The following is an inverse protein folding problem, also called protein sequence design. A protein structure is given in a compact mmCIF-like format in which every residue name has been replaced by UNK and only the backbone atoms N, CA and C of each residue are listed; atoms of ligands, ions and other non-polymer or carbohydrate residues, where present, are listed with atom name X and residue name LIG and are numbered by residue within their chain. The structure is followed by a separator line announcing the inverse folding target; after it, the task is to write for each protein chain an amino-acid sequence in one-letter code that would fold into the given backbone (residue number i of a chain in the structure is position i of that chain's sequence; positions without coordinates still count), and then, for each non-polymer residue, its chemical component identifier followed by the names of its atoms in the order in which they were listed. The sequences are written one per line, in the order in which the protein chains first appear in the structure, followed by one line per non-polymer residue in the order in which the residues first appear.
data_IF_858770412582
#
_entry.id   IF_858770412582
#
_cell.length_a   1.000
_cell.length_b   1.000
_cell.length_c   1.000
_cell.angle_alpha   90.00
_cell.angle_beta   90.00
_cell.angle_gamma   90.00
#
_symmetry.space_group_name_H-M   'P 1'
#
loop_
_entity.id
_entity.type
_entity.pdbx_description
1 polymer ?
#
# COMPACT_ATOMS: atom_id res chain seq x y z
N UNK A 1 -18.46 8.77 -29.23
CA UNK A 1 -17.22 9.36 -29.27
C UNK A 1 -16.31 9.06 -29.85
N UNK A 2 -15.43 10.11 -29.90
CA UNK A 2 -14.28 9.46 -31.53
C UNK A 2 -13.11 8.39 -31.00
N UNK A 3 -12.82 7.81 -31.80
CA UNK A 3 -11.94 6.68 -31.38
C UNK A 3 -10.86 7.21 -30.60
N UNK A 4 -10.62 8.73 -30.70
CA UNK A 4 -9.25 9.02 -29.66
C UNK A 4 -9.92 9.31 -28.29
N UNK A 5 -11.27 9.72 -28.10
CA UNK A 5 -11.77 9.65 -26.28
C UNK A 5 -12.06 8.26 -25.80
N UNK A 6 -12.36 7.12 -26.67
CA UNK A 6 -12.74 6.30 -26.50
C UNK A 6 -10.80 5.52 -25.75
N UNK A 7 -10.26 5.19 -26.63
CA UNK A 7 -8.84 5.28 -26.14
C UNK A 7 -8.70 5.98 -24.89
N UNK A 8 -8.96 7.04 -24.76
CA UNK A 8 -7.96 8.14 -23.52
C UNK A 8 -9.24 7.87 -22.42
N UNK A 9 -9.91 6.95 -22.45
CA UNK A 9 -10.74 6.89 -21.42
C UNK A 9 -10.58 5.72 -21.41
N UNK A 10 -9.79 4.44 -21.88
CA UNK A 10 -9.81 3.32 -21.96
C UNK A 10 -8.01 3.52 -21.07
N UNK A 11 -7.20 3.76 -21.64
CA UNK A 11 -6.07 4.14 -20.92
C UNK A 11 -6.17 4.66 -19.90
N UNK A 12 -6.86 5.95 -19.64
CA UNK A 12 -7.09 6.50 -17.91
C UNK A 12 -7.56 5.20 -17.02
N UNK A 13 -8.80 4.15 -17.36
CA UNK A 13 -8.97 3.36 -16.82
C UNK A 13 -7.85 2.41 -16.22
N UNK A 14 -7.13 1.57 -17.61
CA UNK A 14 -6.06 0.95 -17.05
C UNK A 14 -4.48 1.56 -16.35
N UNK A 15 -4.72 2.55 -16.77
CA UNK A 15 -3.70 3.58 -15.32
C UNK A 15 -4.41 3.69 -13.55
N UNK A 16 -5.57 3.60 -13.84
CA UNK A 16 -6.31 3.54 -12.48
C UNK A 16 -6.17 2.15 -12.16
N UNK A 17 -6.44 1.47 -12.81
CA UNK A 17 -6.38 -0.31 -12.27
C UNK A 17 -4.74 -0.57 -12.30
N UNK A 18 -4.50 -0.19 -12.61
CA UNK A 18 -3.01 -0.72 -12.91
C UNK A 18 -1.58 -0.43 -11.89
N UNK A 19 -1.63 1.48 -12.53
CA UNK A 19 -0.46 2.13 -12.15
C UNK A 19 -0.77 2.94 -10.48
N UNK A 20 -2.09 3.26 -10.42
CA UNK A 20 -2.15 3.93 -9.11
C UNK A 20 -1.79 3.34 -7.93
N UNK A 21 -2.36 1.47 -8.10
CA UNK A 21 -2.15 0.86 -6.77
C UNK A 21 -0.52 0.49 -6.49
N UNK A 22 0.20 0.61 -7.55
CA UNK A 22 1.96 0.68 -7.44
C UNK A 22 2.64 0.90 -6.02
N UNK A 23 2.38 1.61 -5.64
CA UNK A 23 3.19 2.35 -4.77
C UNK A 23 2.25 1.73 -3.57
N UNK A 24 0.72 1.21 -3.54
CA UNK A 24 0.35 0.52 -2.21
C UNK A 24 0.84 -1.05 -2.23
N UNK A 25 1.45 -1.59 -3.05
CA UNK A 25 2.22 -3.36 -3.56
C UNK A 25 3.37 -2.73 -2.81
N UNK A 26 4.24 -1.69 -3.27
CA UNK A 26 5.88 -1.67 -2.51
C UNK A 26 5.45 -1.25 -1.09
N UNK A 27 4.80 -0.62 -0.64
CA UNK A 27 4.87 -0.34 1.07
C UNK A 27 4.53 -1.39 1.53
N UNK A 28 3.57 -2.44 1.48
CA UNK A 28 3.54 -3.50 1.99
C UNK A 28 4.30 -4.47 2.57
N UNK A 29 5.06 -5.03 1.33
CA UNK A 29 6.22 -5.70 1.39
C UNK A 29 7.38 -5.03 2.42
N UNK A 30 7.46 -3.47 1.57
CA UNK A 30 8.64 -2.89 2.24
C UNK A 30 8.01 -2.29 3.57
N UNK A 31 7.14 -2.64 4.36
CA UNK A 31 6.41 -2.43 5.67
C UNK A 31 6.96 -3.73 6.46
N UNK A 32 6.58 -5.16 5.47
CA UNK A 32 7.01 -6.32 6.45
C UNK A 32 8.46 -6.97 6.75
N UNK A 33 9.23 -6.00 5.78
CA UNK A 33 10.54 -6.37 5.59
C UNK A 33 11.40 -5.75 6.84
N UNK A 34 10.50 -4.40 6.49
CA UNK A 34 11.14 -3.61 8.03
C UNK A 34 10.85 -3.95 9.66
N UNK A 35 9.72 -4.82 9.17
CA UNK A 35 9.42 -5.65 10.81
C UNK A 35 10.08 -6.31 11.06
N UNK A 36 10.45 -7.34 10.00
CA UNK A 36 10.56 -8.52 10.04
C UNK A 36 12.22 -8.62 10.10
N UNK A 37 12.89 -7.69 9.69
CA UNK A 37 14.21 -7.25 9.96
C UNK A 37 14.79 -6.91 11.31
N UNK A 38 13.70 -6.98 12.27
CA UNK A 38 13.51 -6.21 13.62
C UNK A 38 14.32 -4.93 14.02
N UNK A 39 14.24 -4.16 12.91
CA UNK A 39 15.06 -2.48 13.45
C UNK A 39 13.74 -1.89 13.74
N UNK A 40 12.40 -2.10 13.42
CA UNK A 40 11.27 -1.63 14.04
C UNK A 40 10.68 -1.69 15.03
N UNK A 41 10.56 -1.25 16.10
CA UNK A 41 9.98 -1.86 17.76
C UNK A 41 8.50 -1.90 16.93
N UNK A 42 7.75 -2.97 18.21
CA UNK A 42 6.31 -3.64 17.91
C UNK A 42 5.37 -2.14 17.93
N UNK A 43 5.98 -1.02 18.79
CA UNK A 43 5.30 0.11 19.36
C UNK A 43 5.16 1.21 17.97
N UNK A 44 5.94 1.11 17.18
CA UNK A 44 6.23 1.78 16.02
C UNK A 44 5.34 1.29 14.49
N UNK A 45 5.05 0.21 14.42
CA UNK A 45 4.37 -0.63 13.44
C UNK A 45 3.59 0.18 13.06
N UNK A 46 2.36 0.44 13.61
CA UNK A 46 1.42 1.58 12.94
C UNK A 46 1.87 3.10 12.28
N UNK A 47 2.70 3.47 12.77
CA UNK A 47 3.23 4.67 12.65
C UNK A 47 4.34 4.64 11.68
N UNK A 48 4.83 3.81 11.38
CA UNK A 48 5.73 3.38 10.00
C UNK A 48 4.94 3.26 8.71
N UNK A 49 3.93 2.70 9.14
CA UNK A 49 2.81 1.68 8.09
C UNK A 49 2.68 3.41 7.50
N UNK A 50 1.80 4.50 8.23
CA UNK A 50 1.57 5.68 8.21
C UNK A 50 2.77 6.76 7.08
N UNK A 51 3.68 6.27 7.78
CA UNK A 51 4.87 7.31 7.10
C UNK A 51 4.81 6.63 5.91
N UNK A 52 4.83 5.63 6.15
CA UNK A 52 5.09 4.68 4.29
C UNK A 52 3.96 5.04 3.15
N UNK A 53 2.61 5.06 3.84
CA UNK A 53 1.60 5.76 3.16
C UNK A 53 1.72 7.10 2.87
N UNK A 54 2.76 7.87 3.61
CA UNK A 54 2.90 9.54 3.62
C UNK A 54 3.66 9.51 2.54
N UNK A 55 4.78 8.38 2.24
CA UNK A 55 5.70 8.96 1.66
C UNK A 55 5.28 8.70 -0.23
N UNK A 56 4.98 7.20 -0.39
CA UNK A 56 5.00 6.71 -1.77
C UNK A 56 3.71 6.66 -2.59
N UNK A 57 2.19 6.39 -1.57
CA UNK A 57 0.99 6.91 -2.29
C UNK A 57 0.41 8.41 -2.25
N UNK A 58 1.21 9.12 -1.23
CA UNK A 58 1.39 10.26 -0.26
C UNK A 58 -0.61 10.50 -0.12
N UNK A 59 -0.89 10.06 0.44
CA UNK A 59 -1.87 9.61 1.24
C UNK A 59 -1.93 9.79 2.63
N UNK A 60 -2.69 10.16 4.02
CA UNK A 60 -2.95 10.55 5.60
C UNK A 60 -4.28 9.84 5.73
N UNK A 61 -3.95 9.22 6.75
CA UNK A 61 -5.02 8.70 7.85
C UNK A 61 -6.48 9.96 7.75
N UNK A 62 -7.89 9.41 7.43
CA UNK A 62 -8.89 10.65 7.92
C UNK A 62 -8.85 11.21 9.38
N UNK A 63 -8.17 10.37 10.59
CA UNK A 63 -8.42 10.26 11.93
C UNK A 63 -7.24 10.21 12.19
N UNK A 64 -6.83 10.20 13.67
CA UNK A 64 -5.69 10.47 14.32
C UNK A 64 -5.44 8.62 14.69
N UNK A 65 -4.34 7.91 14.82
CA UNK A 65 -4.18 6.68 14.90
C UNK A 65 -2.75 6.77 15.83
N UNK A 66 -3.14 5.65 16.57
CA UNK A 66 -2.41 5.17 18.00
C UNK A 66 -1.50 3.87 17.47
N UNK A 67 -0.23 4.33 17.80
CA UNK A 67 0.77 2.84 17.80
C UNK A 67 0.33 1.81 19.23
N UNK A 68 -0.29 2.12 20.12
CA UNK A 68 -0.88 1.76 21.20
C UNK A 68 -1.77 0.66 21.03
N UNK A 69 -3.04 1.60 19.84
CA UNK A 69 -4.08 0.51 19.47
C UNK A 69 -4.43 0.00 18.55
N UNK A 70 -4.14 0.83 17.21
CA UNK A 70 -4.28 0.41 15.95
C UNK A 70 -3.29 -0.56 15.64
N UNK A 71 -3.63 -1.25 14.25
CA UNK A 71 -2.57 -2.26 13.87
C UNK A 71 -3.40 -2.35 12.38
N UNK A 72 -3.28 -0.76 11.82
CA UNK A 72 -3.75 -0.90 9.99
C UNK A 72 -3.35 -1.57 9.15
N UNK A 73 -2.19 -1.55 9.38
CA UNK A 73 -2.02 -2.95 8.36
C UNK A 73 -2.01 -4.43 8.67
N UNK A 74 -2.42 -4.28 9.40
CA UNK A 74 -3.02 -5.84 9.85
C UNK A 74 -4.80 -5.96 8.73
N UNK A 75 -5.22 -4.99 8.75
CA UNK A 75 -6.11 -5.04 7.77
C UNK A 75 -6.03 -5.52 6.44
N UNK A 76 -4.89 -5.39 5.89
CA UNK A 76 -4.89 -6.04 4.32
C UNK A 76 -4.70 -7.73 4.48
N UNK A 77 -5.19 -8.50 3.94
CA UNK A 77 -5.33 -9.54 4.16
C UNK A 77 -3.95 -10.20 3.88
N UNK A 78 -2.94 -10.16 3.12
CA UNK A 78 -1.61 -10.31 3.09
C UNK A 78 -0.73 -10.61 4.07
N UNK A 79 -0.92 -9.33 4.64
CA UNK A 79 -0.34 -9.20 5.81
C UNK A 79 -1.04 -9.86 6.88
N UNK A 80 -2.19 -10.51 7.21
CA UNK A 80 -2.51 -11.33 8.08
C UNK A 80 -2.45 -12.51 8.08
N UNK A 81 -2.20 -12.98 6.79
CA UNK A 81 -1.92 -14.55 6.13
C UNK A 81 -0.56 -15.17 5.86
N UNK A 82 0.33 -13.70 6.11
CA UNK A 82 2.11 -14.02 5.65
C UNK A 82 2.22 -14.34 4.29
N UNK A 83 1.41 -13.78 3.06
CA UNK A 83 1.60 -14.26 2.04
C UNK A 83 2.01 -12.80 1.39
N UNK A 84 3.79 -13.02 0.99
CA UNK A 84 4.20 -12.04 -0.01
C UNK A 84 3.62 -11.23 -1.08
N UNK A 85 3.53 -9.93 -1.07
CA UNK A 85 2.94 -9.29 -2.09
C UNK A 85 3.56 -8.81 -3.48
N UNK A 86 4.78 -9.14 -3.66
CA UNK A 86 5.66 -9.16 -4.81
C UNK A 86 5.46 -10.36 -5.69
N UNK A 87 4.88 -11.28 -5.42
CA UNK A 87 4.05 -12.27 -6.07
C UNK A 87 2.96 -11.87 -7.26
N UNK A 88 2.70 -11.02 -7.14
CA UNK A 88 1.31 -10.34 -7.79
C UNK A 88 1.98 -9.05 -9.31
N UNK A 89 3.24 -8.73 -8.70
CA UNK A 89 3.63 -7.97 -9.39
C UNK A 89 3.96 -8.77 -11.30
N UNK A 90 3.87 -10.02 -11.07
CA UNK A 90 4.55 -10.89 -12.09
C UNK A 90 2.72 -11.23 -12.95
N UNK A 91 1.91 -11.00 -12.66
CA UNK A 91 0.84 -11.04 -13.65
C UNK A 91 -0.08 -9.75 -13.90
#
# INVERSE_FOLDING_TARGET
MSTYEASINFLAFMAWTKVAYLPLYFIIDKWRWDVFNGTVPENKWNSLWWEYKRKYPKVKPPVQRSDETDLDPGMIEHVAVDDPYMKYEKK
#
